data_IF_147300291488
#
_entry.id   IF_147300291488
#
_cell.length_a   1.000
_cell.length_b   1.000
_cell.length_c   1.000
_cell.angle_alpha   90.00
_cell.angle_beta   90.00
_cell.angle_gamma   90.00
#
_symmetry.space_group_name_H-M   'P 1'
#
loop_
_entity.id
_entity.type
_entity.pdbx_description
1 polymer ?
#
# COMPACT_ATOMS: atom_id res chain seq x y z
N UNK A 1 -16.76 -10.48 -12.55
CA UNK A 1 -16.21 -10.76 -11.44
C UNK A 1 -15.09 -11.49 -11.45
N UNK A 2 -13.74 -10.99 -11.48
CA UNK A 2 -12.68 -12.43 -11.60
C UNK A 2 -12.22 -11.87 -10.16
N UNK A 3 -12.14 -12.83 -9.83
CA UNK A 3 -11.26 -13.07 -8.12
C UNK A 3 -9.97 -12.33 -8.38
N UNK A 4 -10.26 -11.65 -7.10
CA UNK A 4 -8.56 -11.09 -6.47
C UNK A 4 -8.04 -12.44 -5.33
N UNK A 5 -6.99 -12.80 -6.37
CA UNK A 5 -6.37 -13.59 -5.30
C UNK A 5 -4.42 -13.30 -5.09
N UNK A 6 -4.38 -13.54 -3.97
CA UNK A 6 -3.45 -14.10 -3.53
C UNK A 6 -2.68 -12.65 -2.54
N UNK A 7 -3.46 -12.48 -1.05
CA UNK A 7 -2.86 -11.57 0.09
C UNK A 7 -1.54 -12.58 0.69
N UNK A 8 -0.23 -12.43 0.68
CA UNK A 8 1.28 -12.92 1.28
C UNK A 8 1.28 -12.26 2.54
N UNK A 9 0.37 -12.86 3.78
CA UNK A 9 0.32 -12.66 5.22
C UNK A 9 1.92 -13.31 5.58
N UNK A 10 2.48 -12.59 5.99
CA UNK A 10 3.81 -12.98 6.74
C UNK A 10 3.91 -12.35 7.84
N UNK A 11 3.20 -13.07 8.71
CA UNK A 11 3.56 -12.61 10.40
C UNK A 11 4.76 -12.56 10.48
N UNK A 12 5.47 -11.80 10.46
CA UNK A 12 7.34 -11.70 11.44
C UNK A 12 7.01 -11.01 12.55
N UNK A 13 7.59 -11.88 13.70
CA UNK A 13 7.84 -11.63 15.25
C UNK A 13 9.23 -10.59 15.03
N UNK A 14 9.00 -9.52 15.50
CA UNK A 14 10.23 -8.57 15.81
C UNK A 14 11.42 -8.48 16.65
N UNK A 15 12.38 -9.52 16.30
CA UNK A 15 13.53 -9.63 17.46
C UNK A 15 14.38 -8.46 17.41
N UNK A 16 14.09 -7.67 18.38
CA UNK A 16 15.24 -6.63 18.36
C UNK A 16 16.07 -7.06 18.93
N UNK A 17 17.36 -7.13 18.39
CA UNK A 17 19.02 -7.41 18.82
C UNK A 17 19.72 -6.01 18.54
N UNK A 18 19.27 -5.26 19.75
CA UNK A 18 20.69 -4.63 20.20
C UNK A 18 21.93 -4.88 19.79
N UNK A 19 22.69 -3.64 19.22
CA UNK A 19 24.04 -4.19 18.85
C UNK A 19 24.63 -2.92 18.89
N UNK A 20 25.28 -2.72 20.28
CA UNK A 20 26.20 -1.41 20.78
C UNK A 20 27.59 -0.79 19.58
N UNK A 21 27.40 0.48 19.57
CA UNK A 21 28.90 0.67 20.08
C UNK A 21 29.91 0.74 18.35
N UNK A 22 29.35 2.14 17.77
CA UNK A 22 30.49 2.09 16.82
C UNK A 22 30.37 3.22 16.36
N UNK A 23 30.72 4.36 16.31
CA UNK A 23 30.65 5.69 15.10
C UNK A 23 30.91 5.89 14.24
N UNK A 24 30.48 5.44 13.70
CA UNK A 24 31.07 6.05 11.85
C UNK A 24 29.80 6.85 10.82
N UNK A 25 30.11 7.85 11.02
CA UNK A 25 29.19 9.02 10.25
C UNK A 25 29.30 8.64 8.31
N UNK A 26 28.42 7.49 8.22
CA UNK A 26 27.57 6.72 7.27
C UNK A 26 27.39 5.97 7.17
N UNK A 27 25.67 6.55 6.87
CA UNK A 27 24.30 5.49 6.98
C UNK A 27 25.36 4.27 6.08
N UNK A 28 25.20 3.01 6.44
CA UNK A 28 26.02 2.16 5.82
C UNK A 28 24.84 1.44 5.52
N UNK A 29 24.75 0.40 3.90
CA UNK A 29 23.38 0.54 3.14
C UNK A 29 23.35 -0.91 3.83
N UNK A 30 21.67 -1.04 4.14
CA UNK A 30 21.04 -2.66 4.03
C UNK A 30 22.06 -3.76 3.31
N UNK A 31 21.20 -4.73 3.79
CA UNK A 31 22.01 -6.18 3.01
C UNK A 31 20.70 -6.54 2.23
N UNK A 32 21.22 -7.00 1.25
CA UNK A 32 19.84 -7.25 -0.13
C UNK A 32 18.88 -7.90 0.96
N UNK A 33 19.46 -8.74 2.21
CA UNK A 33 18.04 -9.81 2.84
C UNK A 33 17.47 -8.33 3.72
N UNK A 34 17.84 -7.63 4.49
CA UNK A 34 17.20 -7.09 5.58
C UNK A 34 16.45 -5.78 4.18
N UNK A 35 17.38 -5.61 3.53
CA UNK A 35 16.39 -4.53 1.96
C UNK A 35 15.00 -5.15 1.93
N UNK A 36 15.39 -6.09 1.33
CA UNK A 36 13.61 -7.10 0.77
C UNK A 36 13.06 -7.42 1.67
N UNK A 37 13.00 -7.83 3.06
CA UNK A 37 12.01 -7.54 4.48
C UNK A 37 11.65 -6.11 4.75
N UNK A 38 12.14 -5.11 5.06
CA UNK A 38 11.62 -4.14 5.07
C UNK A 38 10.65 -3.53 3.69
N UNK A 39 10.93 -3.77 2.71
CA UNK A 39 10.42 -3.73 1.35
C UNK A 39 8.69 -4.55 1.64
N UNK A 40 9.14 -5.83 1.63
CA UNK A 40 7.82 -6.96 2.02
C UNK A 40 6.91 -5.74 3.38
N UNK A 41 7.70 -5.74 4.02
CA UNK A 41 7.14 -5.37 5.30
C UNK A 41 6.34 -3.83 4.92
N UNK A 42 7.15 -3.00 4.66
CA UNK A 42 5.86 -1.60 4.15
C UNK A 42 4.67 -1.81 3.12
N UNK A 43 4.87 -3.13 2.56
CA UNK A 43 4.07 -3.17 1.31
C UNK A 43 3.10 -4.09 2.68
N UNK A 44 3.42 -4.96 3.37
CA UNK A 44 2.65 -6.02 3.81
C UNK A 44 1.39 -4.58 4.70
N UNK A 45 2.11 -3.70 5.19
CA UNK A 45 1.91 -2.65 6.37
C UNK A 45 0.40 -1.86 5.85
N UNK A 46 1.45 -0.95 4.07
CA UNK A 46 0.30 -0.66 3.47
C UNK A 46 -0.93 -1.32 2.85
N UNK A 47 -0.87 -2.39 2.52
CA UNK A 47 -2.00 -3.64 2.06
C UNK A 47 -2.63 -3.78 3.43
N UNK A 48 -2.30 -3.82 4.57
CA UNK A 48 -3.66 -4.00 5.19
C UNK A 48 -4.24 -3.08 5.58
N UNK A 49 -3.77 -1.64 5.54
CA UNK A 49 -4.25 -0.30 5.47
C UNK A 49 -5.60 -0.42 4.34
N UNK A 50 -5.04 -0.58 3.20
CA UNK A 50 -5.93 -0.18 2.49
C UNK A 50 -6.81 -1.47 1.76
N UNK A 51 -6.80 -2.62 2.18
CA UNK A 51 -7.81 -3.98 1.98
C UNK A 51 -9.32 -3.64 2.29
N UNK A 52 -9.23 -3.47 3.17
CA UNK A 52 -10.86 -3.39 3.73
C UNK A 52 -11.19 -1.97 2.97
N UNK A 53 -10.92 -1.15 2.28
CA UNK A 53 -11.25 -0.42 1.26
C UNK A 53 -11.31 -0.35 -0.25
N UNK A 54 -10.67 -1.51 -0.75
CA UNK A 54 -10.09 -1.80 -1.68
C UNK A 54 -10.91 -3.06 -2.76
N UNK A 55 -10.80 -4.30 -1.71
CA UNK A 55 -11.48 -5.51 -1.33
C UNK A 55 -12.02 -6.20 -0.68
N UNK A 56 -12.08 -5.45 0.50
CA UNK A 56 -12.96 -5.45 1.82
C UNK A 56 -14.63 -5.10 1.80
N UNK A 57 -14.94 -5.37 2.91
CA UNK A 57 -16.43 -4.54 2.54
C UNK A 57 -17.08 -3.32 2.77
N UNK A 58 -15.82 -2.46 3.76
CA UNK A 58 -16.04 -1.40 3.91
C UNK A 58 -16.14 -0.47 2.36
N UNK A 59 -15.36 -0.95 1.82
CA UNK A 59 -15.45 0.01 0.26
C UNK A 59 -16.86 -0.49 -0.85
N UNK A 60 -16.87 -1.83 -0.62
CA UNK A 60 -18.04 -2.24 -1.42
C UNK A 60 -19.37 -1.34 -0.70
N UNK A 61 -19.67 -1.09 0.95
CA UNK A 61 -20.62 -0.23 1.46
C UNK A 61 -20.50 0.76 0.83
N UNK A 62 -19.18 1.62 0.81
CA UNK A 62 -19.48 2.94 0.42
C UNK A 62 -19.94 2.95 -0.89
N UNK A 63 -19.00 1.89 -1.77
CA UNK A 63 -20.20 2.31 -3.45
C UNK A 63 -21.77 2.27 -3.29
N UNK A 64 -22.34 1.22 -2.63
CA UNK A 64 -23.40 0.88 -2.37
C UNK A 64 -24.23 1.70 -1.73
N UNK A 65 -23.67 2.75 -1.18
CA UNK A 65 -24.48 3.78 -0.66
C UNK A 65 -24.30 4.71 -1.37
N UNK A 66 -23.29 4.96 -1.99
CA UNK A 66 -22.75 6.10 -3.30
C UNK A 66 -24.01 6.16 -4.53
N UNK A 67 -23.99 5.10 -4.57
CA UNK A 67 -24.95 4.55 -5.92
C UNK A 67 -26.65 4.93 -5.38
N UNK A 68 -26.53 4.08 -4.03
CA UNK A 68 -28.10 4.90 -3.29
C UNK A 68 -28.45 5.93 -2.90
N UNK A 69 -27.80 7.11 -3.24
CA UNK A 69 -27.65 8.46 -2.83
C UNK A 69 -27.73 8.27 -0.94
N UNK A 70 -27.18 7.63 -0.48
CA UNK A 70 -27.32 7.53 1.15
C UNK A 70 -26.10 9.22 1.50
N UNK A 71 -26.97 9.24 2.91
CA UNK A 71 -25.32 10.02 3.38
C UNK A 71 -24.04 9.07 3.90
N UNK A 72 -22.55 9.93 3.12
CA UNK A 72 -21.28 9.23 3.19
C UNK A 72 -20.73 9.76 4.52
N UNK A 73 -21.02 10.72 5.66
CA UNK A 73 -20.59 11.42 6.22
C UNK A 73 -19.68 10.13 7.77
N UNK A 74 -20.75 8.98 7.52
CA UNK A 74 -19.92 8.09 8.54
C UNK A 74 -18.40 7.26 8.02
N UNK A 75 -18.06 7.70 6.57
CA UNK A 75 -17.25 7.00 5.93
C UNK A 75 -15.61 8.14 5.86
N UNK A 76 -16.14 9.43 6.17
CA UNK A 76 -15.16 10.65 6.21
C UNK A 76 -14.07 10.31 7.47
N UNK A 77 -14.42 10.07 8.35
CA UNK A 77 -12.73 9.73 9.93
C UNK A 77 -12.60 8.78 9.13
N UNK A 78 -13.07 7.22 8.84
CA UNK A 78 -12.55 5.88 8.76
C UNK A 78 -11.66 6.50 7.72
N UNK A 79 -12.00 6.88 6.31
CA UNK A 79 -10.69 6.79 5.56
C UNK A 79 -9.88 7.92 6.12
N UNK A 80 -9.81 9.18 6.85
CA UNK A 80 -9.13 9.97 6.93
C UNK A 80 -8.16 9.42 7.69
N UNK A 81 -8.29 8.55 8.93
CA UNK A 81 -7.45 8.06 9.61
C UNK A 81 -6.33 6.82 8.88
N UNK A 82 -7.38 6.37 8.00
CA UNK A 82 -6.83 4.93 7.35
C UNK A 82 -5.57 6.06 6.78
N UNK A 83 -5.74 6.73 5.49
CA UNK A 83 -4.59 8.22 4.89
C UNK A 83 -3.57 8.08 5.73
N UNK A 84 -4.05 8.83 6.98
CA UNK A 84 -2.95 8.94 7.83
C UNK A 84 -1.88 7.86 8.65
N UNK A 85 -2.71 6.64 8.65
CA UNK A 85 -1.83 5.33 9.00
C UNK A 85 -0.81 4.90 7.22
N UNK A 86 -1.35 5.16 6.36
CA UNK A 86 -0.48 4.73 5.21
C UNK A 86 0.69 5.69 5.00
N UNK A 87 -0.10 7.14 5.16
CA UNK A 87 1.88 8.40 4.97
C UNK A 87 2.47 7.94 5.96
N UNK A 88 2.04 7.69 7.27
CA UNK A 88 2.55 7.09 7.94
C UNK A 88 3.75 5.74 7.49
N UNK A 89 2.94 4.74 7.38
CA UNK A 89 3.94 3.76 6.83
C UNK A 89 4.76 3.53 5.73
N UNK A 90 3.97 4.54 4.86
CA UNK A 90 4.96 5.62 3.68
C UNK A 90 6.73 6.16 3.79
N UNK A 91 6.24 6.97 5.31
CA UNK A 91 7.51 7.68 6.05
C UNK A 91 8.32 6.70 6.41
N UNK A 92 8.07 5.17 6.76
CA UNK A 92 9.04 4.51 7.29
C UNK A 92 10.22 3.90 6.07
N UNK A 93 9.55 3.96 4.84
CA UNK A 93 10.06 3.84 4.03
C UNK A 93 11.30 5.07 3.54
N UNK A 94 10.54 5.77 3.55
CA UNK A 94 11.80 7.33 3.41
C UNK A 94 12.62 7.17 4.43
N UNK A 95 12.34 6.62 5.58
CA UNK A 95 13.37 6.66 6.73
C UNK A 95 14.61 6.39 6.55
N UNK A 96 14.42 5.14 5.42
CA UNK A 96 15.85 3.84 5.10
C UNK A 96 16.38 4.37 3.94
N UNK A 97 16.20 5.65 3.05
CA UNK A 97 16.25 5.86 1.93
C UNK A 97 17.66 6.36 1.39
N UNK A 98 18.16 6.36 2.61
CA UNK A 98 19.56 6.01 2.71
C UNK A 98 20.77 5.15 3.15
N UNK A 99 19.78 3.88 3.06
CA UNK A 99 20.57 2.36 3.63
C UNK A 99 20.20 1.60 2.16
N UNK A 100 19.09 2.10 1.48
CA UNK A 100 18.78 1.37 -0.25
C UNK A 100 20.04 1.07 -0.78
N UNK A 101 20.32 -0.15 -1.22
CA UNK A 101 21.33 -0.94 -1.48
C UNK A 101 21.02 -0.85 -3.17
N UNK A 102 21.91 -0.65 -4.18
CA UNK A 102 22.21 -0.17 -5.05
C UNK A 102 21.59 -0.77 -6.14
N UNK A 103 21.94 -2.18 -5.75
CA UNK A 103 21.05 -3.05 -6.35
C UNK A 103 19.42 -3.50 -6.36
N UNK A 104 18.93 -2.58 -5.15
CA UNK A 104 17.68 -2.44 -5.05
C UNK A 104 17.15 -1.39 -5.21
N UNK A 105 17.70 -0.31 -6.07
CA UNK A 105 16.81 0.94 -6.59
C UNK A 105 15.83 0.82 -7.36
N UNK A 106 15.39 -0.41 -8.12
CA UNK A 106 14.43 -0.38 -9.13
C UNK A 106 13.43 -1.17 -8.23
N UNK A 107 13.78 -2.25 -7.70
CA UNK A 107 12.59 -2.68 -6.63
C UNK A 107 12.45 -1.41 -5.44
N UNK A 108 12.89 -0.48 -4.98
CA UNK A 108 12.59 0.82 -4.23
C UNK A 108 11.50 1.81 -4.82
N UNK A 109 11.97 2.10 -6.25
CA UNK A 109 10.99 2.55 -6.58
C UNK A 109 9.88 1.95 -7.15
N UNK A 110 9.89 0.83 -7.40
CA UNK A 110 8.17 0.45 -7.55
C UNK A 110 7.86 0.63 -6.12
N UNK A 111 8.38 -0.32 -4.69
CA UNK A 111 7.14 0.09 -3.63
C UNK A 111 7.10 1.60 -3.52
N UNK A 112 8.22 2.33 -3.85
CA UNK A 112 7.61 4.29 -4.20
C UNK A 112 5.97 4.01 -4.74
N UNK A 113 6.25 3.89 -6.01
CA UNK A 113 4.99 3.89 -6.67
C UNK A 113 3.70 3.13 -6.61
N UNK A 114 4.08 2.03 -5.60
CA UNK A 114 2.94 1.09 -5.02
C UNK A 114 2.31 1.97 -4.29
N UNK A 115 3.25 2.65 -3.41
CA UNK A 115 2.57 3.41 -1.79
C UNK A 115 1.32 4.91 -2.42
N UNK A 116 2.40 5.45 -3.60
CA UNK A 116 1.45 6.36 -4.20
C UNK A 116 0.16 6.13 -5.00
N UNK A 117 0.40 5.27 -5.72
CA UNK A 117 -1.18 4.50 -5.73
C UNK A 117 -2.21 4.38 -4.93
N UNK A 118 -1.54 3.54 -3.81
CA UNK A 118 -2.52 3.20 -2.30
C UNK A 118 -3.29 4.84 -1.84
N UNK A 119 -1.80 5.93 -1.89
CA UNK A 119 -2.57 6.78 -1.16
C UNK A 119 -3.21 7.80 -2.37
N UNK A 120 -3.32 7.78 -3.92
CA UNK A 120 -4.05 7.99 -4.76
C UNK A 120 -5.78 7.39 -4.93
N UNK A 121 -5.59 6.17 -4.68
CA UNK A 121 -6.85 5.38 -3.97
C UNK A 121 -7.68 5.63 -2.86
N UNK A 122 -6.89 5.51 -1.75
CA UNK A 122 -7.64 6.46 -0.54
C UNK A 122 -7.58 8.10 -0.73
N UNK A 123 -7.23 8.33 -1.42
CA UNK A 123 -7.81 9.68 -1.73
C UNK A 123 -8.75 10.33 -2.75
N UNK A 124 -9.10 9.49 -3.45
CA UNK A 124 -10.31 9.42 -4.23
C UNK A 124 -11.57 8.62 -3.61
N UNK A 125 -11.58 7.82 -2.67
CA UNK A 125 -12.21 7.05 -1.62
C UNK A 125 -12.87 8.34 -0.88
N UNK A 126 -11.80 9.34 -0.17
CA UNK A 126 -12.22 10.40 0.20
C UNK A 126 -13.04 11.28 -0.28
N UNK A 127 -13.12 11.90 -1.27
CA UNK A 127 -13.59 12.51 -2.62
C UNK A 127 -15.09 12.01 -2.55
N UNK A 128 -15.11 10.73 -2.62
CA UNK A 128 -16.34 10.06 -3.00
C UNK A 128 -17.03 10.23 -1.00
N UNK A 129 -16.84 10.21 -0.41
CA UNK A 129 -17.08 10.12 0.98
C UNK A 129 -17.50 11.58 1.47
N UNK A 130 -16.98 12.50 0.89
CA UNK A 130 -17.04 14.35 0.78
C UNK A 130 -18.38 14.74 -0.02
N UNK A 131 -18.88 13.95 -0.81
CA UNK A 131 -19.82 14.22 -1.85
C UNK A 131 -20.92 15.10 -0.34
N UNK A 132 -21.72 16.07 -0.92
CA UNK A 132 -22.98 16.72 -0.10
C UNK A 132 -24.32 15.75 0.17
N UNK A 133 -24.96 15.38 1.18
CA UNK A 133 -26.22 15.18 1.28
C UNK A 133 -27.29 15.82 0.18
N UNK A 134 -27.72 14.33 -0.33
CA UNK A 134 -28.29 15.36 -1.69
C UNK A 134 -27.80 15.64 -3.23
N UNK A 135 -26.34 14.61 -2.88
CA UNK A 135 -25.59 14.60 -4.45
C UNK A 135 -26.33 14.13 -5.51
N UNK A 136 -26.20 14.85 -6.89
CA UNK A 136 -26.67 14.01 -7.94
C UNK A 136 -25.49 12.99 -8.48
N UNK A 137 -26.13 12.11 -9.45
CA UNK A 137 -25.54 11.60 -10.85
C UNK A 137 -24.23 11.96 -11.46
N UNK A 138 -25.02 13.32 -11.58
CA UNK A 138 -23.93 14.36 -12.38
C UNK A 138 -22.36 14.87 -11.41
N UNK A 139 -22.76 14.70 -10.46
CA UNK A 139 -21.44 15.01 -9.21
C UNK A 139 -20.76 13.43 -9.25
N UNK A 140 -21.57 12.52 -8.81
CA UNK A 140 -20.65 11.46 -8.84
C UNK A 140 -19.87 10.63 -9.87
N UNK A 141 -20.74 10.80 -11.01
CA UNK A 141 -19.88 10.36 -11.98
C UNK A 141 -18.64 10.27 -12.15
N UNK A 142 -18.10 11.54 -12.30
CA UNK A 142 -17.05 11.97 -12.69
C UNK A 142 -16.00 11.05 -11.41
N UNK A 143 -15.93 11.20 -10.24
CA UNK A 143 -15.74 10.34 -9.15
C UNK A 143 -15.47 8.86 -9.24
N UNK A 144 -16.59 8.43 -10.02
CA UNK A 144 -16.51 6.78 -10.09
C UNK A 144 -15.69 6.71 -11.30
N UNK A 145 -15.64 7.24 -12.45
CA UNK A 145 -14.79 7.34 -13.12
C UNK A 145 -13.46 7.38 -12.66
N UNK A 146 -13.09 8.14 -11.86
CA UNK A 146 -11.62 8.60 -10.99
C UNK A 146 -11.44 7.54 -10.43
N UNK A 147 -11.95 6.68 -9.75
CA UNK A 147 -11.70 5.41 -8.98
C UNK A 147 -11.27 4.25 -9.62
N UNK A 148 -12.29 4.44 -10.94
CA UNK A 148 -11.62 3.18 -12.02
C UNK A 148 -10.27 3.34 -12.63
N UNK A 149 -9.86 4.37 -12.10
CA UNK A 149 -8.49 5.14 -13.18
C UNK A 149 -7.55 4.53 -12.16
N UNK A 150 -7.90 4.89 -10.94
CA UNK A 150 -6.56 4.65 -9.51
C UNK A 150 -6.57 3.65 -9.13
N UNK A 151 -7.68 2.98 -9.50
CA UNK A 151 -7.86 0.96 -8.85
C UNK A 151 -7.21 0.50 -9.87
N UNK A 152 -6.96 0.47 -11.59
CA UNK A 152 -6.28 -0.05 -12.41
C UNK A 152 -4.81 0.62 -12.08
N UNK A 153 -4.36 1.77 -11.76
CA UNK A 153 -2.95 1.63 -11.47
C UNK A 153 -2.76 1.12 -10.18
N UNK A 154 -3.40 1.22 -9.05
CA UNK A 154 -2.51 0.10 -8.06
C UNK A 154 -2.86 -0.92 -8.53
N UNK A 155 -3.68 -1.40 -9.16
CA UNK A 155 -3.28 -2.92 -9.64
C UNK A 155 -1.89 -3.04 -10.26
N UNK A 156 -1.68 -2.01 -11.40
CA UNK A 156 -0.83 -1.92 -12.03
C UNK A 156 0.79 -2.05 -11.02
N UNK A 157 0.66 -1.20 -10.02
CA UNK A 157 2.08 -0.88 -9.80
C UNK A 157 2.22 -2.02 -8.51
N UNK A 158 0.95 -3.06 -8.07
CA UNK A 158 0.76 -3.72 -7.41
C UNK A 158 1.65 -4.98 -7.76
N UNK A 159 1.35 -5.34 -9.30
CA UNK A 159 1.98 -6.55 -9.83
C UNK A 159 3.08 -6.23 -9.96
N UNK A 160 3.37 -4.96 -10.91
CA UNK A 160 4.96 -4.30 -10.95
C UNK A 160 5.85 -4.90 -9.69
N UNK A 161 5.55 -4.65 -8.28
CA UNK A 161 6.16 -4.56 -6.93
C UNK A 161 6.14 -6.24 -6.84
N UNK A 162 5.06 -6.96 -6.99
CA UNK A 162 5.57 -8.61 -6.59
C UNK A 162 6.21 -8.80 -7.35
N UNK A 163 6.43 -8.96 -8.87
CA UNK A 163 7.17 -9.61 -9.59
C UNK A 163 8.58 -8.87 -9.14
N UNK A 164 9.22 -7.30 -8.85
CA UNK A 164 10.15 -7.12 -8.49
C UNK A 164 10.59 -7.62 -7.22
N UNK A 165 9.84 -7.88 -6.42
CA UNK A 165 10.41 -9.20 -5.11
C UNK A 165 10.34 -10.18 -5.33
N UNK A 166 10.03 -10.90 -6.21
CA UNK A 166 10.56 -12.46 -6.64
C UNK A 166 11.80 -12.42 -7.57
N UNK A 167 11.59 -11.24 -8.35
CA UNK A 167 13.04 -10.98 -9.48
C UNK A 167 14.37 -11.15 -8.04
N UNK A 168 13.72 -9.88 -7.53
CA UNK A 168 15.55 -9.78 -6.54
C UNK A 168 15.70 -10.94 -5.40
N UNK A 169 14.63 -11.06 -5.00
CA UNK A 169 14.51 -12.48 -4.04
C UNK A 169 15.44 -13.67 -4.54
N UNK A 170 15.13 -14.27 -5.95
CA UNK A 170 16.06 -15.02 -6.78
C UNK A 170 17.34 -14.64 -6.53
N UNK A 171 17.12 -13.25 -8.00
CA UNK A 171 18.62 -12.75 -7.66
C UNK A 171 19.91 -13.22 -6.59
N UNK A 172 19.26 -12.84 -5.63
CA UNK A 172 20.38 -12.81 -3.94
C UNK A 172 20.43 -14.14 -3.10
N UNK A 173 19.39 -14.99 -3.96
CA UNK A 173 18.90 -16.19 -3.04
C UNK A 173 18.44 -16.15 -1.93
N UNK A 174 17.35 -15.12 -1.87
CA UNK A 174 17.04 -14.73 -0.62
C UNK A 174 15.39 -16.11 -0.31
N UNK A 175 15.12 -17.07 0.48
CA UNK A 175 13.81 -17.33 0.32
C UNK A 175 12.79 -16.65 0.94
N UNK A 176 11.96 -16.59 0.01
CA UNK A 176 10.40 -16.49 0.08
C UNK A 176 9.35 -17.66 0.41
N UNK A 177 8.84 -17.21 1.64
CA UNK A 177 7.79 -18.35 1.83
C UNK A 177 6.55 -18.20 0.90
N UNK A 178 6.56 -18.97 0.13
CA UNK A 178 5.53 -19.33 -0.66
C UNK A 178 4.19 -19.39 0.28
N UNK A 179 3.27 -18.81 0.26
CA UNK A 179 2.47 -19.39 1.49
C UNK A 179 1.24 -20.02 -0.06
N UNK A 180 1.04 -20.79 0.72
CA UNK A 180 0.41 -22.03 0.13
C UNK A 180 -0.89 -21.90 0.13
N UNK A 181 -1.38 -21.66 -0.73
CA UNK A 181 -3.76 -21.71 -0.96
C UNK A 181 -4.30 -22.67 -1.01
#
# INVERSE_FOLDING_TARGET
MKTFTTFLLVSFSLLLASCGGGTTTGASKLSSSDYLLHNISVWNGAVSIIDPWVSGDRGQSLVADAIAHKPLDSYKTALGSQRKALAANAQANTAVASGVPDNAKDLDGKLSAYLKSADAMMAALERVAALPNGYTNTELAPLAKDLETVSTQLNTDMQALNIAQRAYSQQHKIPMQEVSQ
#
